data_IF_131943642992
#
_entry.id   IF_131943642992
#
_cell.length_a   1.000
_cell.length_b   1.000
_cell.length_c   1.000
_cell.angle_alpha   90.00
_cell.angle_beta   90.00
_cell.angle_gamma   90.00
#
_symmetry.space_group_name_H-M   'P 1'
#
loop_
_entity.id
_entity.type
_entity.pdbx_description
1 polymer ?
#
# COMPACT_ATOMS: atom_id res chain seq x y z
N UNK A 1 -8.80 -3.55 3.49
CA UNK A 1 -7.38 -2.10 3.50
C UNK A 1 -7.14 -1.82 5.14
N UNK A 2 -5.60 -2.12 5.12
CA UNK A 2 -4.97 -2.16 6.64
C UNK A 2 -4.85 -0.59 7.27
N UNK A 3 -4.70 0.52 6.03
CA UNK A 3 -4.60 1.88 6.21
C UNK A 3 -4.43 2.47 5.56
N UNK A 4 -5.33 3.90 5.37
CA UNK A 4 -5.56 4.33 4.07
C UNK A 4 -5.21 6.09 3.99
N UNK A 5 -4.51 6.59 4.60
CA UNK A 5 -3.81 8.14 5.48
C UNK A 5 -2.45 8.09 4.71
N UNK A 6 -2.20 9.35 4.67
CA UNK A 6 -0.86 9.75 4.33
C UNK A 6 0.32 9.75 5.16
N UNK A 7 1.78 10.30 4.91
CA UNK A 7 2.84 9.63 5.69
C UNK A 7 2.72 9.71 7.19
N UNK A 8 1.56 11.06 7.43
CA UNK A 8 1.22 12.07 9.05
C UNK A 8 0.20 10.97 9.67
N UNK A 9 -0.45 10.21 8.64
CA UNK A 9 -1.84 9.59 9.59
C UNK A 9 -3.04 10.51 9.12
N UNK A 10 -4.00 10.18 10.10
CA UNK A 10 -5.16 11.03 10.36
C UNK A 10 -5.97 10.43 11.32
N UNK A 11 -5.91 11.61 12.59
CA UNK A 11 -5.62 13.23 13.03
C UNK A 11 -3.91 13.28 12.52
N UNK A 12 -3.44 14.35 12.03
CA UNK A 12 -2.13 14.83 12.23
C UNK A 12 -1.81 15.45 13.96
N UNK A 13 -1.02 14.96 14.22
CA UNK A 13 -0.20 15.19 15.64
C UNK A 13 -0.48 17.07 15.81
N UNK A 14 -1.23 17.62 16.62
CA UNK A 14 -1.54 18.90 16.82
C UNK A 14 -2.49 19.89 16.07
N UNK A 15 -2.88 19.25 14.88
CA UNK A 15 -3.89 19.68 14.42
C UNK A 15 -5.61 19.64 14.49
N UNK A 16 -5.80 20.62 14.23
CA UNK A 16 -7.52 21.27 15.07
C UNK A 16 -7.92 21.23 13.91
N UNK A 17 -7.66 20.97 12.74
CA UNK A 17 -8.74 20.89 11.45
C UNK A 17 -10.05 20.39 11.39
N UNK A 18 -11.40 20.88 10.76
CA UNK A 18 -12.17 19.91 11.05
C UNK A 18 -12.14 18.48 10.44
N UNK A 19 -11.49 18.07 10.05
CA UNK A 19 -11.08 16.31 9.91
C UNK A 19 -10.41 15.85 11.03
N UNK A 20 -9.43 16.57 11.20
CA UNK A 20 -8.51 15.98 12.47
C UNK A 20 -9.48 15.79 13.67
N UNK A 21 -10.40 16.38 13.87
CA UNK A 21 -11.06 16.53 15.04
C UNK A 21 -12.73 15.60 15.05
N UNK A 22 -12.79 15.17 13.30
CA UNK A 22 -14.09 14.60 13.42
C UNK A 22 -13.99 13.46 14.00
N UNK A 23 -15.67 12.82 14.58
CA UNK A 23 -16.11 11.67 15.48
C UNK A 23 -16.23 10.78 14.28
N UNK A 24 -16.34 10.72 13.05
CA UNK A 24 -16.36 10.07 12.01
C UNK A 24 -15.07 8.73 11.84
N UNK A 25 -15.17 7.18 12.18
CA UNK A 25 -14.15 6.78 11.93
C UNK A 25 -13.46 6.81 10.97
N UNK A 26 -14.61 6.74 9.78
CA UNK A 26 -13.85 7.00 8.31
C UNK A 26 -12.55 7.99 8.28
N UNK A 27 -12.89 8.73 8.95
CA UNK A 27 -11.87 10.12 9.49
C UNK A 27 -10.55 10.03 9.62
N UNK A 28 -10.60 9.12 10.43
CA UNK A 28 -9.20 8.42 11.12
C UNK A 28 -8.71 7.13 10.51
N UNK A 29 -7.34 7.35 10.23
CA UNK A 29 -6.59 6.70 8.80
C UNK A 29 -5.41 6.71 9.56
N UNK A 30 -4.80 5.05 9.45
CA UNK A 30 -3.47 4.88 9.73
C UNK A 30 -2.55 4.63 8.60
N UNK A 31 -1.42 5.00 8.12
CA UNK A 31 -0.75 4.80 7.31
C UNK A 31 -0.65 3.80 6.22
N UNK A 32 -0.66 4.13 4.89
CA UNK A 32 -1.05 3.26 3.47
C UNK A 32 -0.31 1.68 3.47
N UNK A 33 -1.68 1.15 3.87
CA UNK A 33 -0.96 -0.52 3.63
C UNK A 33 -2.71 -1.35 3.32
N UNK A 34 -2.18 -2.35 2.59
CA UNK A 34 -3.62 -3.56 2.19
C UNK A 34 -2.88 -4.66 2.40
N UNK A 35 -4.00 -5.81 2.63
CA UNK A 35 -3.85 -6.75 3.02
C UNK A 35 -4.70 -7.15 1.60
N UNK A 36 -3.57 -8.43 1.14
CA UNK A 36 -4.69 -9.10 -0.13
C UNK A 36 -4.45 -10.76 0.53
N UNK A 37 -5.95 -11.40 0.09
CA UNK A 37 -6.46 -12.23 0.62
C UNK A 37 -6.87 -13.27 -0.48
N UNK A 38 -6.52 -14.59 -1.25
CA UNK A 38 -7.20 -15.43 -1.96
C UNK A 38 -7.14 -16.80 -1.42
N UNK A 39 -8.00 -17.51 -0.96
CA UNK A 39 -8.16 -18.95 -0.20
C UNK A 39 -7.33 -18.54 0.91
N UNK A 40 -6.30 -19.28 0.69
CA UNK A 40 -5.27 -19.45 2.24
C UNK A 40 -4.15 -18.55 2.03
N UNK A 41 -4.09 -17.79 1.28
CA UNK A 41 -2.58 -16.99 1.07
C UNK A 41 -2.89 -15.73 1.38
N UNK A 42 -2.34 -15.19 2.38
CA UNK A 42 -2.43 -13.18 2.55
C UNK A 42 -0.89 -12.60 2.34
N UNK A 43 -1.17 -11.44 2.06
CA UNK A 43 0.11 -10.92 1.37
C UNK A 43 -0.13 -9.58 2.00
N UNK A 44 0.80 -8.92 2.51
CA UNK A 44 0.38 -7.69 3.31
C UNK A 44 1.45 -6.58 2.18
N UNK A 45 1.23 -5.51 1.51
CA UNK A 45 1.77 -4.23 0.99
C UNK A 45 1.99 -3.33 2.16
N UNK A 46 3.16 -2.89 2.06
CA UNK A 46 3.73 -1.69 3.10
C UNK A 46 3.67 -2.26 4.73
N UNK A 47 4.64 -1.54 5.76
CA UNK A 47 4.52 -2.26 6.71
C UNK A 47 4.88 -0.49 7.70
N UNK A 48 3.73 0.37 7.48
CA UNK A 48 3.86 1.11 8.29
C UNK A 48 4.07 1.29 10.00
N UNK A 49 4.34 2.12 10.20
CA UNK A 49 4.13 2.83 11.59
C UNK A 49 3.21 1.88 12.62
N UNK A 50 1.88 1.39 12.08
CA UNK A 50 0.51 0.94 12.82
C UNK A 50 0.80 -0.25 12.40
N UNK A 51 1.45 -0.75 11.73
CA UNK A 51 1.60 -2.54 11.60
C UNK A 51 0.98 -2.86 12.37
N UNK A 52 1.48 -3.24 13.70
CA UNK A 52 0.99 -4.30 14.52
C UNK A 52 -0.43 -3.66 14.95
N UNK A 53 -0.91 -2.32 14.86
CA UNK A 53 -1.88 -2.50 15.46
C UNK A 53 -3.28 -2.54 14.36
N UNK A 54 -3.37 -2.30 12.98
CA UNK A 54 -3.45 -2.77 11.86
C UNK A 54 -3.89 -4.52 11.86
N UNK A 55 -3.04 -4.94 12.11
CA UNK A 55 -3.25 -6.57 12.14
C UNK A 55 -3.98 -7.11 13.40
N UNK A 56 -3.82 -6.50 14.10
CA UNK A 56 -4.38 -6.42 15.40
C UNK A 56 -6.60 -6.51 15.11
N UNK A 57 -6.29 -5.29 14.68
CA UNK A 57 -7.36 -4.66 14.10
C UNK A 57 -8.48 -5.49 13.10
N UNK A 58 -7.25 -6.17 11.83
CA UNK A 58 -7.97 -6.55 11.02
C UNK A 58 -7.86 -8.33 11.15
N UNK A 59 -7.60 -8.87 12.37
CA UNK A 59 -7.22 -10.13 12.70
C UNK A 59 -6.25 -11.62 12.28
N UNK A 60 -5.50 -10.43 11.58
CA UNK A 60 -4.11 -10.88 10.57
C UNK A 60 -3.37 -11.55 11.68
N UNK A 61 -3.19 -13.49 11.85
CA UNK A 61 -2.60 -14.41 12.44
C UNK A 61 -1.49 -14.53 11.37
N UNK A 62 -1.28 -14.44 10.44
CA UNK A 62 -0.37 -14.91 9.47
C UNK A 62 0.04 -14.21 8.17
N UNK A 63 0.80 -14.70 7.54
CA UNK A 63 1.23 -14.17 6.25
C UNK A 63 2.31 -14.83 5.52
N UNK A 64 1.90 -14.90 4.55
CA UNK A 64 2.42 -15.80 3.27
C UNK A 64 4.08 -14.62 2.96
N UNK A 65 3.69 -13.44 2.61
CA UNK A 65 4.76 -13.15 2.04
C UNK A 65 4.18 -11.02 2.59
N UNK A 66 5.54 -10.28 2.62
CA UNK A 66 5.35 -8.77 2.65
C UNK A 66 5.76 -8.24 1.27
N UNK A 67 4.79 -7.45 0.58
CA UNK A 67 5.64 -6.61 -0.50
C UNK A 67 6.02 -5.27 -0.02
N UNK A 68 7.06 -4.50 -0.54
CA UNK A 68 7.41 -2.69 -0.13
C UNK A 68 6.99 -2.13 -1.83
N UNK A 69 6.28 -1.30 -1.98
CA UNK A 69 6.23 -0.15 -2.67
C UNK A 69 7.84 0.54 -3.06
N UNK A 70 7.82 1.19 -2.01
CA UNK A 70 9.20 2.03 -1.43
C UNK A 70 9.85 2.17 -0.18
N UNK A 71 10.79 2.23 -0.15
CA UNK A 71 11.73 2.68 1.56
C UNK A 71 11.20 3.89 2.66
N UNK A 72 10.16 4.44 2.24
CA UNK A 72 10.00 6.00 3.15
C UNK A 72 9.34 5.15 4.62
N UNK A 73 9.49 5.90 5.93
CA UNK A 73 9.16 5.79 7.11
C UNK A 73 7.90 5.11 7.22
N UNK A 74 6.90 5.78 6.80
CA UNK A 74 5.62 5.77 6.86
C UNK A 74 4.83 3.69 5.72
N UNK A 75 5.87 3.50 5.24
CA UNK A 75 5.68 2.45 4.33
C UNK A 75 6.41 0.89 4.94
N UNK A 76 7.65 1.72 5.88
CA UNK A 76 8.22 0.63 6.46
C UNK A 76 8.56 0.37 7.52
N UNK A 77 8.49 1.68 8.71
CA UNK A 77 9.49 1.58 9.89
C UNK A 77 8.14 0.33 11.00
N UNK A 78 7.00 0.00 10.19
CA UNK A 78 6.89 -1.86 10.96
C UNK A 78 7.54 -2.66 10.98
N UNK A 79 8.61 -3.10 9.90
CA UNK A 79 8.71 -4.39 9.33
C UNK A 79 9.55 -4.94 10.81
N UNK A 80 9.70 -5.09 11.49
CA UNK A 80 10.34 -5.02 12.74
C UNK A 80 9.42 -6.40 13.57
N UNK A 81 8.08 -5.82 13.37
CA UNK A 81 6.68 -5.97 14.24
C UNK A 81 6.49 -7.71 13.08
N UNK A 82 6.93 -7.75 12.04
CA UNK A 82 7.26 -9.04 11.05
C UNK A 82 7.56 -10.46 11.96
N UNK A 83 8.29 -10.06 12.93
CA UNK A 83 8.82 -10.94 14.12
C UNK A 83 7.82 -11.94 14.67
N UNK A 84 6.56 -11.19 15.15
CA UNK A 84 5.36 -12.20 14.50
C UNK A 84 4.95 -13.26 14.13
N UNK A 85 5.14 -13.05 12.90
CA UNK A 85 4.73 -14.26 11.91
C UNK A 85 5.98 -14.86 11.47
N UNK A 86 7.08 -14.77 12.19
CA UNK A 86 8.36 -16.18 12.37
C UNK A 86 7.80 -17.35 13.02
N UNK A 87 7.41 -18.24 12.29
CA UNK A 87 7.18 -19.48 12.83
C UNK A 87 8.07 -20.52 12.20
N UNK A 88 8.39 -21.59 13.00
CA UNK A 88 9.02 -22.97 12.73
C UNK A 88 10.37 -22.84 11.89
N UNK A 89 10.99 -21.91 12.76
CA UNK A 89 12.28 -21.53 11.55
C UNK A 89 11.68 -20.88 10.30
N UNK A 90 11.25 -20.73 9.98
CA UNK A 90 11.00 -20.28 8.25
C UNK A 90 11.32 -18.47 8.70
N UNK A 91 11.90 -17.82 7.80
CA UNK A 91 11.74 -17.13 6.93
C UNK A 91 10.43 -15.91 6.97
N UNK A 92 10.34 -14.77 7.04
CA UNK A 92 9.01 -14.30 6.06
C UNK A 92 9.98 -13.61 5.04
N UNK A 93 8.97 -13.97 3.66
CA UNK A 93 9.76 -13.67 2.61
C UNK A 93 9.29 -12.30 2.37
N UNK A 94 10.00 -11.08 1.39
CA UNK A 94 9.87 -9.57 0.86
C UNK A 94 10.15 -9.55 -0.30
N UNK A 95 9.50 -9.00 -0.91
CA UNK A 95 9.64 -8.23 -2.52
C UNK A 95 9.43 -6.58 -2.14
N UNK A 96 10.60 -6.53 -3.23
CA UNK A 96 10.32 -4.93 -3.70
C UNK A 96 11.38 -4.44 -4.35
N UNK A 97 11.56 -3.66 -5.08
CA UNK A 97 12.28 -2.85 -5.80
C UNK A 97 13.74 -3.28 -5.22
N UNK A 98 14.53 -3.28 -6.25
CA UNK A 98 16.20 -3.45 -6.15
C UNK A 98 16.93 -2.56 -4.67
N UNK A 99 16.12 -1.15 -5.15
CA UNK A 99 16.95 0.06 -4.34
C UNK A 99 15.74 -0.25 -2.96
N UNK A 100 14.28 -0.61 -3.40
CA UNK A 100 13.97 -0.52 -1.83
C UNK A 100 14.52 -1.86 -0.99
N UNK A 101 14.89 -3.02 -1.54
CA UNK A 101 15.43 -4.09 -0.60
C UNK A 101 16.77 -3.99 -0.60
N UNK A 102 17.86 -2.97 -0.98
CA UNK A 102 18.93 -2.30 -0.49
C UNK A 102 18.72 -1.37 0.75
N UNK A 103 17.88 -0.86 0.57
CA UNK A 103 17.44 0.26 1.74
C UNK A 103 17.06 -0.09 2.49
N UNK A 104 16.52 -1.50 2.80
CA UNK A 104 15.37 -2.16 3.94
C UNK A 104 17.38 -2.84 4.49
N UNK A 105 17.85 -3.29 3.64
CA UNK A 105 19.43 -4.54 4.23
C UNK A 105 20.27 -3.46 5.09
N UNK A 106 19.81 -2.09 4.84
CA UNK A 106 20.85 -0.83 5.20
C UNK A 106 20.13 0.15 6.41
N UNK A 107 18.93 -0.10 6.50
CA UNK A 107 18.34 0.09 8.34
C UNK A 107 18.13 -0.67 9.01
N UNK A 108 18.18 -1.90 8.14
CA UNK A 108 17.71 -3.34 9.17
C UNK A 108 18.93 -4.81 9.59
N UNK A 109 20.09 -4.30 9.21
CA UNK A 109 20.92 -5.52 9.52
C UNK A 109 20.97 -6.60 9.47
N UNK A 110 20.24 -6.58 10.67
CA UNK A 110 20.51 -7.74 11.70
C UNK A 110 19.43 -8.82 11.15
N UNK A 111 18.15 -8.36 10.84
CA UNK A 111 16.68 -9.45 9.97
C UNK A 111 17.76 -10.54 9.21
N UNK A 112 18.55 -10.11 8.38
CA UNK A 112 19.43 -10.96 7.05
C UNK A 112 20.68 -11.94 7.84
N UNK A 113 20.67 -11.81 8.84
CA UNK A 113 21.84 -12.61 9.55
C UNK A 113 21.40 -14.25 9.79
N UNK A 114 22.42 -14.80 9.64
CA UNK A 114 21.42 -16.06 9.84
C UNK A 114 21.02 -16.16 10.94
N UNK A 115 20.12 -17.61 11.29
CA UNK A 115 19.20 -18.12 11.99
C UNK A 115 19.78 -18.08 13.33
N UNK A 116 19.48 -17.43 14.36
CA UNK A 116 19.35 -17.64 15.82
C UNK A 116 18.11 -17.16 16.60
N UNK A 117 18.08 -17.85 17.63
CA UNK A 117 17.36 -17.92 18.93
C UNK A 117 17.23 -16.79 19.82
N UNK A 118 17.55 -15.20 19.38
CA UNK A 118 17.28 -14.14 19.69
C UNK A 118 15.93 -13.21 19.80
N UNK A 119 14.99 -13.95 18.95
CA UNK A 119 13.85 -13.20 18.59
C UNK A 119 13.74 -12.31 17.80
N UNK A 120 14.86 -12.50 17.04
CA UNK A 120 14.48 -11.18 16.04
C UNK A 120 13.48 -11.75 14.47
N UNK A 121 13.35 -10.91 13.97
CA UNK A 121 12.86 -11.13 12.56
C UNK A 121 13.93 -11.88 11.69
N UNK A 122 13.57 -12.85 11.36
CA UNK A 122 14.14 -13.14 9.88
C UNK A 122 13.69 -13.09 8.69
N UNK A 123 13.83 -12.12 7.59
CA UNK A 123 13.53 -12.23 6.27
C UNK A 123 14.50 -13.02 5.51
N UNK A 124 13.68 -13.03 4.18
CA UNK A 124 14.44 -13.29 2.92
C UNK A 124 13.78 -12.65 1.68
N UNK A 125 14.58 -12.04 1.21
CA UNK A 125 14.84 -10.76 0.23
C UNK A 125 14.28 -11.61 -1.30
N UNK A 126 13.89 -10.84 -1.75
CA UNK A 126 13.23 -10.78 -3.14
C UNK A 126 13.22 -9.68 -3.81
N UNK A 127 14.05 -9.44 -5.32
CA UNK A 127 13.75 -8.36 -5.93
C UNK A 127 11.99 -8.74 -6.48
N UNK A 128 11.61 -7.59 -7.08
CA UNK A 128 10.52 -7.81 -7.72
C UNK A 128 11.06 -6.43 -9.02
N UNK A 129 11.04 -6.55 -10.35
CA UNK A 129 11.79 -6.31 -11.37
C UNK A 129 10.49 -5.90 -12.09
N UNK A 130 10.48 -4.86 -12.86
CA UNK A 130 9.70 -4.12 -13.93
C UNK A 130 9.47 -5.21 -14.49
N UNK A 131 7.34 -5.52 -14.47
CA UNK A 131 7.17 -6.26 -15.59
C UNK A 131 7.25 -7.80 -15.20
N UNK A 132 8.21 -8.25 -14.33
CA UNK A 132 8.63 -9.48 -13.88
C UNK A 132 7.45 -10.15 -13.46
N UNK A 133 6.53 -10.97 -13.49
CA UNK A 133 5.45 -12.05 -12.59
C UNK A 133 6.32 -12.68 -11.64
N UNK A 134 5.95 -12.69 -10.62
CA UNK A 134 6.27 -13.75 -9.87
C UNK A 134 5.14 -13.87 -8.44
N UNK A 135 5.22 -15.31 -8.21
CA UNK A 135 3.81 -15.81 -6.95
C UNK A 135 4.54 -15.82 -5.42
N UNK A 136 3.41 -15.13 -4.90
CA UNK A 136 3.59 -15.67 -3.68
C UNK A 136 1.91 -16.67 -3.20
N UNK A 137 2.49 -17.53 -2.52
CA UNK A 137 1.15 -18.59 -2.64
C UNK A 137 0.73 -18.50 -3.66
N UNK A 138 -0.90 -18.76 -4.17
CA UNK A 138 -2.10 -18.75 -5.14
C UNK A 138 -2.04 -17.06 -5.52
N UNK A 139 -1.42 -16.13 -5.35
CA UNK A 139 -1.54 -14.71 -5.76
C UNK A 139 -0.37 -14.34 -6.89
N UNK A 140 -0.81 -14.08 -7.91
CA UNK A 140 0.68 -13.60 -8.98
C UNK A 140 0.45 -11.95 -8.95
N UNK A 141 2.07 -11.52 -8.59
CA UNK A 141 2.37 -10.13 -8.56
C UNK A 141 2.97 -9.46 -9.63
N UNK A 142 2.34 -8.51 -10.61
CA UNK A 142 2.99 -7.99 -11.62
C UNK A 142 3.43 -6.19 -11.02
N UNK A 143 4.78 -6.61 -10.83
CA UNK A 143 5.20 -5.27 -10.42
C UNK A 143 5.26 -4.17 -11.57
N UNK A 144 5.31 -2.72 -11.10
CA UNK A 144 5.78 -2.16 -12.38
C UNK A 144 6.17 -0.20 -11.48
N UNK A 145 7.40 0.07 -11.97
CA UNK A 145 7.77 1.32 -11.21
C UNK A 145 7.07 2.76 -12.09
N UNK A 146 7.07 3.59 -10.66
CA UNK A 146 6.62 4.48 -11.27
C UNK A 146 7.32 5.82 -10.37
N UNK A 147 7.49 7.02 -10.41
CA UNK A 147 7.87 8.73 -9.49
C UNK A 147 7.08 8.54 -8.81
N UNK A 148 8.09 9.23 -7.78
CA UNK A 148 7.21 9.67 -6.41
C UNK A 148 8.18 11.00 -6.04
N UNK A 149 8.09 11.95 -6.74
CA UNK A 149 9.19 12.81 -6.53
C UNK A 149 10.46 12.41 -6.94
N UNK A 150 11.12 12.63 -5.96
CA UNK A 150 12.66 12.40 -6.61
C UNK A 150 13.20 10.53 -5.89
N UNK A 151 12.01 9.74 -5.68
CA UNK A 151 12.56 8.49 -5.19
C UNK A 151 11.19 7.71 -6.96
N UNK A 152 11.67 6.20 -6.55
CA UNK A 152 10.56 5.10 -7.29
C UNK A 152 9.97 4.67 -6.38
N UNK A 153 8.75 4.53 -6.91
CA UNK A 153 7.72 3.83 -6.09
C UNK A 153 7.18 2.58 -6.65
N UNK A 154 7.09 1.26 -6.56
CA UNK A 154 6.55 0.22 -6.98
C UNK A 154 5.21 0.13 -7.13
N UNK A 155 4.21 0.23 -8.13
CA UNK A 155 2.75 -0.49 -7.80
C UNK A 155 2.87 -1.91 -8.69
N UNK A 156 1.73 -2.82 -7.89
CA UNK A 156 1.81 -4.11 -7.93
C UNK A 156 0.19 -4.12 -8.22
N UNK A 157 -0.19 -4.90 -9.45
CA UNK A 157 -1.12 -5.75 -10.35
C UNK A 157 -0.73 -7.12 -9.43
N UNK A 158 -2.49 -7.70 -9.52
CA UNK A 158 -2.54 -8.81 -8.82
C UNK A 158 -4.07 -9.30 -9.17
N UNK A 159 -4.49 -10.00 -10.24
CA UNK A 159 -5.30 -10.16 -11.00
C UNK A 159 -5.83 -9.05 -12.02
N UNK A 160 -7.34 -8.47 -11.76
CA UNK A 160 -8.09 -7.38 -11.82
C UNK A 160 -7.87 -6.15 -11.23
N UNK A 161 -6.74 -6.64 -9.80
CA UNK A 161 -6.84 -5.48 -9.00
C UNK A 161 -5.12 -4.72 -9.15
N UNK A 162 -5.37 -3.28 -9.10
CA UNK A 162 -4.22 -2.66 -8.86
C UNK A 162 -3.91 -2.14 -7.73
N UNK A 163 -2.66 -1.86 -7.02
CA UNK A 163 -2.15 -0.93 -5.91
C UNK A 163 -1.57 0.09 -6.56
N UNK A 164 -1.69 1.52 -6.05
CA UNK A 164 -0.98 2.18 -7.02
C UNK A 164 -0.83 3.36 -5.74
N UNK A 165 0.46 3.27 -4.76
CA UNK A 165 0.28 4.44 -3.84
C UNK A 165 1.52 5.36 -3.73
N UNK A 166 1.46 6.29 -3.62
CA UNK A 166 2.82 7.49 -3.31
C UNK A 166 3.39 7.50 -4.84
N UNK A 167 2.96 8.07 -5.59
CA UNK A 167 3.37 8.52 -7.02
C UNK A 167 2.80 9.61 -7.48
N UNK A 168 3.61 10.22 -8.44
CA UNK A 168 3.47 11.65 -8.79
C UNK A 168 3.26 11.69 -10.54
N UNK A 169 3.69 10.43 -10.82
CA UNK A 169 3.33 9.85 -12.23
C UNK A 169 3.59 8.56 -12.22
N UNK A 170 2.83 8.08 -13.23
CA UNK A 170 2.57 6.41 -13.41
C UNK A 170 3.85 6.49 -14.23
N UNK A 171 4.13 7.28 -15.56
CA UNK A 171 4.84 6.54 -16.21
C UNK A 171 4.06 5.85 -17.42
N UNK A 172 3.27 6.33 -18.19
CA UNK A 172 1.99 6.07 -18.18
C UNK A 172 2.07 5.12 -19.93
N UNK A 173 3.84 5.72 -20.44
CA UNK A 173 3.83 5.44 -21.78
C UNK A 173 4.53 3.57 -21.88
N UNK A 174 5.02 3.36 -20.04
CA UNK A 174 5.31 2.09 -20.09
C UNK A 174 4.57 1.39 -18.67
N UNK A 175 3.72 2.06 -18.45
CA UNK A 175 2.81 1.59 -17.10
C UNK A 175 1.29 1.19 -17.38
N UNK A 176 0.87 1.96 -18.55
CA UNK A 176 -0.56 1.67 -18.59
C UNK A 176 -1.57 0.30 -19.01
N UNK A 177 -0.22 -0.40 -19.87
CA UNK A 177 -0.75 -1.55 -19.85
C UNK A 177 -1.53 -3.08 -18.91
N UNK A 178 -0.31 -1.85 -17.37
CA UNK A 178 -0.19 -2.78 -16.08
C UNK A 178 -1.80 -2.31 -15.18
N UNK A 179 -2.04 -1.06 -16.03
CA UNK A 179 -3.50 -0.97 -15.66
C UNK A 179 -5.03 -1.17 -16.18
N UNK A 180 -5.09 -1.23 -17.72
CA UNK A 180 -5.57 -1.96 -18.14
C UNK A 180 -6.61 -3.13 -17.83
N UNK A 181 -8.30 -3.25 -18.12
CA UNK A 181 -9.26 -3.60 -17.90
C UNK A 181 -9.32 -4.10 -16.27
N UNK A 182 -8.71 -3.35 -14.85
CA UNK A 182 -9.13 -3.48 -14.09
C UNK A 182 -10.42 -3.51 -13.51
N UNK A 183 -10.99 -4.37 -12.80
CA UNK A 183 -12.37 -4.30 -11.50
C UNK A 183 -11.92 -3.32 -10.55
N UNK A 184 -10.43 -3.34 -9.95
CA UNK A 184 -10.61 -2.41 -8.99
C UNK A 184 -9.29 -1.41 -9.10
N UNK A 185 -9.00 -0.24 -9.12
CA UNK A 185 -7.46 0.18 -9.15
C UNK A 185 -8.04 0.98 -7.60
N UNK A 186 -7.13 0.81 -6.92
CA UNK A 186 -6.77 1.28 -5.48
C UNK A 186 -5.59 2.22 -6.14
N UNK A 187 -5.77 3.94 -5.57
CA UNK A 187 -4.90 4.54 -6.14
C UNK A 187 -4.41 5.73 -4.92
N UNK A 188 -2.97 6.07 -5.16
CA UNK A 188 -2.86 7.76 -4.55
C UNK A 188 -3.61 8.35 -4.71
N UNK A 189 -4.34 9.38 -4.00
CA UNK A 189 -4.83 10.44 -4.06
C UNK A 189 -4.39 11.29 -2.87
N UNK A 190 -3.76 12.33 -2.15
CA UNK A 190 -3.15 12.67 -1.30
C UNK A 190 -4.51 13.89 -0.92
N UNK A 191 -5.03 14.94 -2.33
CA UNK A 191 -6.00 16.10 -1.38
C UNK A 191 -6.39 16.70 -2.55
N UNK A 192 -7.09 17.25 -3.08
CA UNK A 192 -7.58 18.27 -4.06
C UNK A 192 -6.83 19.20 -4.71
N UNK A 193 -5.67 19.92 -4.57
CA UNK A 193 -4.48 20.40 -5.10
C UNK A 193 -3.43 19.75 -5.44
N UNK A 194 -3.09 20.15 -6.71
CA UNK A 194 -1.57 19.58 -7.02
C UNK A 194 -0.39 19.29 -6.22
N UNK A 195 0.42 17.78 -6.30
CA UNK A 195 1.50 17.78 -5.32
C UNK A 195 2.70 17.53 -5.96
N UNK A 196 3.83 17.85 -5.49
CA UNK A 196 5.03 17.58 -6.27
C UNK A 196 5.39 16.18 -6.38
N UNK A 197 4.81 15.64 -5.09
CA UNK A 197 5.30 13.70 -5.25
C UNK A 197 3.78 12.69 -4.98
N UNK A 198 2.95 14.01 -5.25
CA UNK A 198 1.82 12.86 -5.16
C UNK A 198 0.43 12.99 -6.22
N UNK A 199 -0.39 12.11 -6.55
CA UNK A 199 -1.57 12.64 -7.29
C UNK A 199 -2.51 13.51 -6.18
N UNK A 200 -3.58 14.19 -7.33
CA UNK A 200 -5.04 14.92 -6.36
C UNK A 200 -5.69 14.13 -6.55
N UNK A 201 -6.59 14.46 -6.34
CA UNK A 201 -8.44 13.69 -5.97
C UNK A 201 -8.33 13.34 -7.61
N UNK A 202 -8.33 14.80 -8.76
CA UNK A 202 -8.39 14.89 -9.97
C UNK A 202 -7.94 13.68 -10.67
N UNK A 203 -6.23 14.07 -10.88
CA UNK A 203 -5.54 13.35 -11.27
C UNK A 203 -5.47 11.92 -10.97
N UNK A 204 -5.98 11.28 -9.82
CA UNK A 204 -6.51 10.20 -9.64
C UNK A 204 -7.76 9.58 -10.43
N UNK A 205 -8.64 10.25 -10.43
CA UNK A 205 -9.99 10.40 -11.12
C UNK A 205 -9.10 10.28 -13.02
N UNK A 206 -8.51 11.41 -13.12
CA UNK A 206 -8.35 11.13 -14.44
C UNK A 206 -7.52 9.68 -15.03
N UNK A 207 -6.70 9.40 -14.35
CA UNK A 207 -5.63 8.06 -15.00
C UNK A 207 -7.11 6.61 -14.85
N UNK A 208 -8.23 6.62 -13.63
CA UNK A 208 -8.45 5.55 -13.49
C UNK A 208 -9.67 5.35 -14.34
N UNK A 209 -10.21 6.57 -15.09
CA UNK A 209 -10.74 6.69 -16.40
C UNK A 209 -10.03 6.24 -17.75
N UNK A 210 -8.44 6.79 -17.70
CA UNK A 210 -7.58 6.50 -18.62
C UNK A 210 -7.84 4.86 -18.81
N UNK A 211 -7.42 4.23 -17.73
CA UNK A 211 -7.22 2.76 -17.37
C UNK A 211 -8.40 2.20 -17.77
N UNK A 212 -9.94 2.72 -17.53
CA UNK A 212 -11.26 1.63 -17.60
C UNK A 212 -11.41 0.97 -16.88
N UNK A 213 -10.78 1.33 -15.44
CA UNK A 213 -11.41 0.89 -14.17
C UNK A 213 -12.42 0.99 -13.89
N UNK A 214 -13.73 -0.52 -13.40
CA UNK A 214 -14.56 -0.55 -13.23
C UNK A 214 -15.01 0.42 -12.24
N UNK A 215 -13.83 0.36 -10.48
CA UNK A 215 -13.81 0.62 -9.70
C UNK A 215 -12.62 1.47 -9.66
N UNK A 216 -12.85 3.03 -8.78
CA UNK A 216 -11.70 3.40 -8.53
C UNK A 216 -11.46 3.65 -7.08
N UNK A 217 -10.76 3.67 -6.58
CA UNK A 217 -10.62 3.96 -4.69
C UNK A 217 -9.68 4.61 -4.34
N UNK A 218 -9.70 5.98 -3.72
CA UNK A 218 -8.54 6.85 -2.99
C UNK A 218 -7.92 5.90 -2.12
N UNK A 219 -6.02 6.10 -1.68
CA UNK A 219 -5.69 5.79 -0.77
C UNK A 219 -4.72 6.77 -0.80
N UNK A 220 -3.96 7.12 0.37
CA UNK A 220 -3.15 7.67 0.85
C UNK A 220 -3.60 9.33 1.20
N UNK A 221 -4.55 9.22 1.89
CA UNK A 221 -5.72 10.64 1.74
C UNK A 221 -4.87 11.33 3.22
N UNK A 222 -4.96 12.80 3.21
CA UNK A 222 -4.41 13.72 3.51
C UNK A 222 -5.92 13.90 4.55
N UNK A 223 -5.36 14.48 5.26
CA UNK A 223 -6.89 15.49 6.38
C UNK A 223 -6.89 16.71 5.98
N UNK A 224 -7.31 17.04 4.40
CA UNK A 224 -7.52 18.40 4.06
C UNK A 224 -9.67 18.57 3.17
N UNK A 225 -9.84 17.04 3.35
CA UNK A 225 -11.19 17.33 3.21
C UNK A 225 -11.61 16.04 3.81
N UNK A 226 -12.92 15.97 4.38
CA UNK A 226 -13.38 14.96 5.40
C UNK A 226 -14.35 13.72 4.46
N UNK A 227 -13.75 12.18 4.73
CA UNK A 227 -14.41 11.00 4.02
C UNK A 227 -15.76 11.56 3.17
N UNK A 228 -16.88 12.01 4.26
CA UNK A 228 -18.26 12.12 3.16
C UNK A 228 -18.11 12.99 2.62
N UNK A 229 -17.32 14.07 2.23
CA UNK A 229 -16.91 15.09 1.66
C UNK A 229 -16.23 14.88 0.16
N UNK A 230 -15.22 13.98 0.09
CA UNK A 230 -14.73 13.34 -1.06
C UNK A 230 -16.03 12.23 -1.50
N UNK A 231 -16.40 11.50 -0.57
CA UNK A 231 -17.43 10.57 -1.37
C UNK A 231 -18.38 11.69 -1.84
N UNK A 232 -19.39 12.67 -1.84
CA UNK A 232 -19.80 12.91 -2.20
C UNK A 232 -19.57 13.99 -3.63
N UNK A 233 -18.54 14.23 -3.35
CA UNK A 233 -17.41 15.00 -4.21
C UNK A 233 -17.56 14.08 -5.76
N UNK A 234 -16.97 12.97 -5.42
CA UNK A 234 -16.30 12.10 -6.82
C UNK A 234 -17.66 10.79 -6.72
N UNK A 235 -18.70 11.20 -6.00
CA UNK A 235 -19.73 9.99 -6.40
C UNK A 235 -20.07 9.96 -8.13
N UNK A 236 -19.91 8.66 -8.13
CA UNK A 236 -19.94 7.62 -9.31
C UNK A 236 -18.64 8.38 -10.21
N UNK A 237 -17.62 8.47 -9.93
CA UNK A 237 -16.39 8.33 -10.39
C UNK A 237 -15.43 7.63 -9.49
N UNK A 238 -15.23 8.12 -8.19
CA UNK A 238 -14.18 6.99 -7.21
C UNK A 238 -14.74 7.11 -5.86
N UNK A 239 -14.05 6.45 -5.28
CA UNK A 239 -14.70 6.47 -3.46
C UNK A 239 -13.06 6.34 -2.58
N UNK A 240 -13.37 7.34 -1.77
CA UNK A 240 -12.25 7.16 -0.86
C UNK A 240 -12.42 6.06 -0.04
N UNK A 241 -11.71 5.30 0.45
CA UNK A 241 -11.09 3.89 1.01
C UNK A 241 -11.21 4.60 2.23
N UNK A 242 -11.27 3.86 3.13
CA UNK A 242 -11.07 3.53 4.82
C UNK A 242 -10.46 2.35 5.40
N UNK A 243 -10.00 2.70 6.79
CA UNK A 243 -9.49 1.98 7.58
C UNK A 243 -10.03 0.64 7.78
N UNK A 244 -9.98 -0.19 7.52
CA UNK A 244 -10.58 -1.96 7.73
C UNK A 244 -11.87 -2.72 6.24
N UNK A 245 -11.57 -0.83 5.46
CA UNK A 245 -12.70 -1.48 4.28
C UNK A 245 -12.12 -2.90 3.81
N UNK A 246 -13.25 -3.89 3.24
CA UNK A 246 -13.02 -4.62 2.32
C UNK A 246 -13.73 -4.64 0.66
N UNK A 247 -12.29 -4.73 -0.16
CA UNK A 247 -13.00 -5.01 -1.46
C UNK A 247 -13.02 -6.21 -1.98
N UNK A 248 -13.83 -6.91 -2.32
CA UNK A 248 -13.66 -8.55 -3.38
C UNK A 248 -13.42 -7.58 -5.02
N UNK A 249 -12.73 -8.12 -5.75
CA UNK A 249 -12.70 -8.77 -7.31
C UNK A 249 -12.46 -9.61 -7.52
N UNK A 250 -13.07 -9.97 -8.83
CA UNK A 250 -12.88 -11.16 -9.71
C UNK A 250 -11.21 -11.43 -10.14
N UNK A 251 -10.50 -12.73 -10.52
CA UNK A 251 -9.25 -12.91 -10.44
C UNK A 251 -9.02 -13.29 -11.98
N UNK A 252 -10.39 -13.43 -12.64
CA UNK A 252 -10.12 -13.93 -13.48
C UNK A 252 -9.75 -12.98 -15.03
#
# INVERSE_FOLDING_TARGET
>A
MLGTGTSCGVPFIGCHCPVCLSEDPKDKRCRSSILIEKGNTKVVIDTGYEFRLQCLRSGVERLDGVLYTHAHPDHLFGLDDLRAFYREEKSVDIWGSKGTIDRIKTLYPYVFKPFSNDGLPHLSPHIASQGVPFLVGDIEFIPFFMTHGPVESTGYRFGNCAYVTDVSDIREEENLKYLENLDVLIIDALMEKKHPSHLSFKEACEIGKKCGAKRVYFTHISHTMKHVDIERKYNGIAKPSYDTMTVEFDDE
#
